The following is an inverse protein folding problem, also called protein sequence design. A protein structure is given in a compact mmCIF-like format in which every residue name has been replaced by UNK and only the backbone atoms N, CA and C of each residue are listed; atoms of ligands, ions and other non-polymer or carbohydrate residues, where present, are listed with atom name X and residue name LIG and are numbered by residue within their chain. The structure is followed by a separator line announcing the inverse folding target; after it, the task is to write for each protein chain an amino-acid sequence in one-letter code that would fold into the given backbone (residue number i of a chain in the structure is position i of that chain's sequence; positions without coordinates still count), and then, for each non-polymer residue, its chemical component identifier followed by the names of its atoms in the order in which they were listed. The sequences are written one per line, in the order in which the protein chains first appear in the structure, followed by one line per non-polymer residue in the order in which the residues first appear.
data_IF_300222214867
#
_entry.id   IF_300222214867
#
_cell.length_a   1.000
_cell.length_b   1.000
_cell.length_c   1.000
_cell.angle_alpha   90.00
_cell.angle_beta   90.00
_cell.angle_gamma   90.00
#
_symmetry.space_group_name_H-M   'P 1'
#
loop_
_entity.id
_entity.type
_entity.pdbx_description
1 polymer ?
#
# COMPACT_ATOMS: atom_id res chain seq x y z
N UNK A 1 11.72 7.36 12.96
CA UNK A 1 12.96 6.17 13.35
C UNK A 1 13.44 5.82 12.04
N UNK A 2 14.86 5.59 12.19
CA UNK A 2 15.27 5.72 10.49
C UNK A 2 15.61 3.73 10.56
N UNK A 3 15.43 3.55 9.07
CA UNK A 3 15.71 2.09 8.27
C UNK A 3 17.15 1.56 9.05
N UNK A 4 16.81 0.78 9.31
CA UNK A 4 18.35 -0.17 9.68
C UNK A 4 19.61 0.23 8.55
N UNK A 5 21.08 0.26 8.98
CA UNK A 5 21.43 -0.06 8.01
C UNK A 5 21.80 -0.73 7.03
N UNK A 6 21.94 -2.04 7.56
CA UNK A 6 21.74 -3.11 6.54
C UNK A 6 20.23 -3.38 6.06
N UNK A 7 19.33 -2.38 5.81
CA UNK A 7 18.11 -2.59 5.59
C UNK A 7 18.47 -1.41 4.37
N UNK A 8 18.90 0.08 4.32
CA UNK A 8 19.25 0.60 3.44
C UNK A 8 19.91 0.65 2.36
N UNK A 9 20.92 -0.63 2.72
CA UNK A 9 21.70 -1.05 1.74
C UNK A 9 21.02 -1.98 0.19
N UNK A 10 19.54 -2.42 0.58
CA UNK A 10 19.21 -3.26 0.07
C UNK A 10 17.88 -2.51 -0.76
N UNK A 11 17.67 -1.17 0.21
CA UNK A 11 16.42 -0.13 -0.26
C UNK A 11 16.70 0.57 -1.83
N UNK A 12 15.79 -0.20 -2.76
CA UNK A 12 15.68 0.02 -4.54
C UNK A 12 15.60 1.98 -4.44
N UNK A 13 14.18 1.97 -4.09
CA UNK A 13 13.24 2.91 -4.07
C UNK A 13 12.27 3.05 -2.97
N UNK A 14 12.08 4.52 -2.60
CA UNK A 14 10.34 5.10 -1.92
C UNK A 14 9.83 5.69 -2.64
N UNK A 15 9.08 5.78 -2.90
CA UNK A 15 8.04 6.82 -3.79
C UNK A 15 6.32 6.44 -2.90
N UNK A 16 6.13 8.39 -3.16
CA UNK A 16 4.80 8.10 -2.88
C UNK A 16 4.06 8.61 -4.21
N UNK A 17 2.98 7.57 -4.71
CA UNK A 17 2.17 7.39 -5.29
C UNK A 17 1.00 8.29 -5.44
N UNK A 18 0.23 8.15 -4.13
CA UNK A 18 -0.65 9.42 -4.13
C UNK A 18 -0.73 9.42 -2.40
N UNK A 19 -1.48 10.13 -1.78
CA UNK A 19 -1.10 11.02 0.02
C UNK A 19 -1.55 9.56 0.38
N UNK A 20 -2.09 8.68 -0.04
CA UNK A 20 -2.88 7.34 0.69
C UNK A 20 -2.08 6.38 0.15
N UNK A 21 -0.97 6.19 -1.03
CA UNK A 21 -0.25 4.70 -1.61
C UNK A 21 1.13 4.94 -1.41
N UNK A 22 2.32 3.94 -0.94
CA UNK A 22 3.24 4.82 -0.71
C UNK A 22 3.68 3.22 -1.86
N UNK A 23 4.83 3.20 -2.17
CA UNK A 23 5.65 2.30 -2.58
C UNK A 23 7.12 2.18 -2.08
N UNK A 24 7.63 0.85 -1.92
CA UNK A 24 8.76 0.49 -1.87
C UNK A 24 9.49 -0.79 -2.06
N UNK A 25 10.96 -0.69 -2.88
CA UNK A 25 11.08 -2.04 -3.47
C UNK A 25 12.39 -2.21 -2.94
N UNK A 26 12.84 -3.15 -2.27
CA UNK A 26 14.35 -3.85 -2.08
C UNK A 26 14.62 -4.76 -2.87
N UNK A 27 16.26 -4.72 -3.39
CA UNK A 27 17.04 -5.69 -3.77
C UNK A 27 17.57 -6.93 -3.08
N UNK A 28 16.53 -8.00 -3.21
CA UNK A 28 16.76 -8.99 -2.37
C UNK A 28 16.64 -10.05 -3.67
N UNK A 29 16.75 -11.73 -4.03
CA UNK A 29 16.49 -12.50 -4.64
C UNK A 29 15.37 -13.41 -3.80
N UNK A 30 13.93 -13.36 -3.84
CA UNK A 30 13.37 -12.81 -5.02
C UNK A 30 13.34 -10.78 -4.48
N UNK A 31 13.15 -10.10 -5.53
CA UNK A 31 12.83 -8.57 -5.09
C UNK A 31 11.77 -8.52 -4.82
N UNK A 32 11.73 -7.86 -3.50
CA UNK A 32 10.57 -7.17 -2.55
C UNK A 32 10.10 -6.17 -2.85
N UNK A 33 8.61 -6.29 -3.22
CA UNK A 33 7.71 -4.83 -3.28
C UNK A 33 7.31 -4.48 -2.39
N UNK A 34 7.19 -3.86 -1.57
CA UNK A 34 6.31 -3.49 -0.63
C UNK A 34 4.84 -2.25 -0.85
N UNK A 35 3.74 -2.75 -1.29
CA UNK A 35 2.86 -1.63 -1.21
C UNK A 35 2.43 -1.23 -0.14
N UNK A 36 2.51 0.04 0.43
CA UNK A 36 2.04 0.63 1.73
C UNK A 36 1.03 1.80 1.41
N UNK A 37 -0.93 1.58 1.65
CA UNK A 37 -1.59 2.23 1.70
C UNK A 37 -2.75 2.11 2.93
N UNK A 38 -3.37 3.22 3.10
CA UNK A 38 -4.25 3.38 4.03
C UNK A 38 -5.43 3.52 3.13
N UNK A 39 -6.77 2.54 3.32
CA UNK A 39 -7.90 2.48 3.00
C UNK A 39 -8.84 3.56 3.11
N UNK A 40 -9.37 4.00 1.83
CA UNK A 40 -10.89 4.23 2.50
C UNK A 40 -11.65 4.19 3.11
N UNK A 41 -12.40 5.21 3.95
CA UNK A 41 -13.40 4.65 4.46
C UNK A 41 -15.27 5.05 4.16
N UNK A 42 -15.56 4.21 4.63
CA UNK A 42 -16.93 3.97 4.48
C UNK A 42 -18.17 5.10 3.94
N UNK A 43 -17.23 6.20 4.47
CA UNK A 43 -17.92 7.75 4.31
C UNK A 43 -17.05 8.65 3.69
N UNK A 44 -16.18 8.02 2.73
CA UNK A 44 -15.31 8.51 1.62
C UNK A 44 -15.93 8.45 0.47
N UNK A 45 -16.03 9.68 -0.16
CA UNK A 45 -16.55 9.65 -2.04
C UNK A 45 -16.47 8.70 -2.91
N UNK A 46 -17.59 7.92 -3.49
CA UNK A 46 -17.31 6.84 -4.03
C UNK A 46 -16.33 7.09 -5.07
N UNK A 47 -16.49 8.61 -5.96
CA UNK A 47 -15.16 8.47 -6.69
C UNK A 47 -13.64 8.51 -6.14
N UNK A 48 -13.79 9.14 -4.66
CA UNK A 48 -12.37 9.37 -4.24
C UNK A 48 -11.78 7.31 -3.74
N UNK A 49 -12.48 6.69 -3.64
CA UNK A 49 -12.65 4.94 -3.21
C UNK A 49 -12.65 4.56 -4.33
N UNK A 50 -12.92 4.70 -5.77
CA UNK A 50 -12.91 3.89 -6.99
C UNK A 50 -11.46 4.41 -7.43
N UNK A 51 -11.09 5.35 -7.25
CA UNK A 51 -9.66 6.34 -7.65
C UNK A 51 -8.81 5.59 -7.35
N UNK A 52 -8.66 5.34 -6.03
CA UNK A 52 -7.83 4.43 -4.71
C UNK A 52 -7.99 2.96 -5.17
N UNK A 53 -8.66 2.36 -5.31
CA UNK A 53 -8.60 0.76 -5.63
C UNK A 53 -8.39 0.86 -7.48
N UNK A 54 -8.50 1.97 -8.27
CA UNK A 54 -7.98 2.10 -9.69
C UNK A 54 -6.17 2.11 -9.40
N UNK A 55 -5.38 2.77 -8.92
CA UNK A 55 -4.35 3.17 -8.46
C UNK A 55 -3.47 1.99 -7.94
N UNK A 56 -4.16 1.46 -6.89
CA UNK A 56 -3.50 0.03 -6.09
C UNK A 56 -3.63 -0.98 -6.79
N UNK A 57 -4.68 -1.31 -8.07
CA UNK A 57 -5.01 -2.22 -8.74
C UNK A 57 -3.74 -2.12 -10.18
N UNK A 58 -3.25 -0.98 -10.34
CA UNK A 58 -2.58 -0.34 -11.42
C UNK A 58 -1.23 -0.57 -11.28
N UNK A 59 -0.86 -0.60 -9.75
CA UNK A 59 0.53 -0.55 -9.31
C UNK A 59 0.69 -2.33 -8.94
N UNK A 60 -0.33 -3.33 -8.40
CA UNK A 60 -0.06 -4.44 -8.31
C UNK A 60 -0.08 -5.16 -10.23
N UNK A 61 -0.17 -4.82 -10.61
CA UNK A 61 0.08 -5.11 -11.75
C UNK A 61 1.31 -4.74 -12.69
N UNK A 62 1.72 -3.60 -12.23
CA UNK A 62 2.98 -2.99 -12.78
C UNK A 62 3.95 -3.67 -12.24
N UNK A 63 3.77 -4.78 -10.91
CA UNK A 63 5.01 -5.20 -10.36
C UNK A 63 5.45 -6.62 -10.91
N UNK A 64 6.85 -7.18 -11.08
CA UNK A 64 6.57 -7.88 -12.17
C UNK A 64 6.37 -9.13 -11.49
N UNK A 65 5.93 -10.07 -11.80
CA UNK A 65 5.52 -11.42 -11.94
C UNK A 65 6.37 -12.25 -10.57
N UNK A 66 7.97 -12.25 -11.37
CA UNK A 66 8.37 -12.87 -10.32
C UNK A 66 9.18 -12.42 -8.85
N UNK A 67 8.70 -11.36 -8.46
CA UNK A 67 9.09 -10.13 -7.35
C UNK A 67 7.84 -11.33 -6.18
N UNK A 68 8.88 -10.89 -4.74
CA UNK A 68 7.84 -11.00 -3.73
C UNK A 68 7.11 -9.61 -3.13
N UNK A 69 5.57 -9.96 -3.45
CA UNK A 69 4.91 -8.62 -3.43
C UNK A 69 4.38 -8.98 -2.10
N UNK A 70 4.02 -7.72 -1.17
CA UNK A 70 3.53 -7.33 0.10
C UNK A 70 3.12 -6.14 0.07
N UNK A 71 1.29 -6.26 0.34
CA UNK A 71 0.60 -5.06 0.56
C UNK A 71 0.08 -4.74 1.97
N UNK A 72 0.67 -4.17 2.48
CA UNK A 72 0.26 -3.70 3.62
C UNK A 72 -0.74 -2.22 3.90
N UNK A 73 -1.72 -2.97 4.47
CA UNK A 73 -2.95 -1.86 4.57
C UNK A 73 -3.30 -1.46 5.72
N UNK A 74 -3.33 -0.34 6.00
CA UNK A 74 -4.33 -0.15 7.28
C UNK A 74 -5.79 0.35 7.14
N UNK A 75 -6.56 -1.40 7.65
CA UNK A 75 -7.63 -1.77 7.19
C UNK A 75 -8.71 -0.77 8.64
N UNK A 76 -8.75 0.44 8.35
CA UNK A 76 -9.52 1.37 9.57
C UNK A 76 -10.75 1.41 9.25
N UNK A 77 -11.27 -0.24 9.41
CA UNK A 77 -12.89 -0.63 9.66
C UNK A 77 -13.58 -0.16 10.73
N UNK A 78 -14.60 0.83 10.02
CA UNK A 78 -15.49 1.00 11.89
C UNK A 78 -16.65 -0.22 11.83
N UNK A 79 -15.87 -1.11 12.59
CA UNK A 79 -17.32 -2.23 13.04
C UNK A 79 -18.22 -1.33 13.12
N UNK A 80 -19.65 -1.74 12.37
CA UNK A 80 -21.22 -1.19 12.31
C UNK A 80 -21.02 -0.18 14.34
N UNK A 81 -21.48 0.53 14.48
CA UNK A 81 -22.15 1.08 15.61
C UNK A 81 -23.71 0.85 15.08
N UNK A 82 -24.09 -0.83 15.81
CA UNK A 82 -25.48 -1.44 15.72
C UNK A 82 -26.21 -0.09 16.48
N UNK A 83 -26.85 0.52 15.67
CA UNK A 83 -28.02 1.61 16.50
C UNK A 83 -29.17 0.32 16.34
N UNK A 84 -28.85 -0.25 17.82
CA UNK A 84 -30.25 -0.32 18.94
C UNK A 84 -30.90 0.62 18.55
N UNK A 85 -31.81 0.72 17.90
CA UNK A 85 -32.69 1.51 17.95
C UNK A 85 -34.11 0.92 18.78
#
# INVERSE_FOLDING_TARGET
HDLSPKAQEFLLCIESITPTVMITAFNRNPKLTIICCYSPTNTTELEIAENFCNALSGLICEVPKHNLTLIARDFKAKIGQDKLS
#
